data_IF_738824021974
#
_entry.id   IF_738824021974
#
_cell.length_a   1.000
_cell.length_b   1.000
_cell.length_c   1.000
_cell.angle_alpha   90.00
_cell.angle_beta   90.00
_cell.angle_gamma   90.00
#
_symmetry.space_group_name_H-M   'P 1'
#
loop_
_entity.id
_entity.type
_entity.pdbx_description
1 polymer ?
#
# COMPACT_ATOMS: atom_id res chain seq x y z
N UNK A 1 -23.43 4.08 20.78
CA UNK A 1 -22.98 2.27 20.31
C UNK A 1 -21.42 2.18 19.33
N UNK A 2 -20.30 3.01 19.58
CA UNK A 2 -19.16 2.55 18.84
C UNK A 2 -19.04 0.95 17.92
N UNK A 3 -19.06 1.02 16.98
CA UNK A 3 -19.07 -0.32 15.58
C UNK A 3 -17.34 -0.43 16.14
N UNK A 4 -16.74 -1.35 16.81
CA UNK A 4 -15.67 -1.45 17.14
C UNK A 4 -15.32 -2.56 15.64
N UNK A 5 -14.49 -1.87 14.78
CA UNK A 5 -13.82 -2.90 13.61
C UNK A 5 -13.30 -4.05 14.33
N UNK A 6 -13.85 -5.03 14.24
CA UNK A 6 -13.29 -6.30 14.46
C UNK A 6 -11.78 -6.63 14.17
N UNK A 7 -10.53 -6.01 14.27
CA UNK A 7 -9.20 -6.27 13.40
C UNK A 7 -9.19 -7.62 13.71
N UNK A 8 -8.98 -8.41 12.30
CA UNK A 8 -8.49 -9.78 12.40
C UNK A 8 -7.57 -10.29 13.05
N UNK A 9 -7.65 -11.09 13.34
CA UNK A 9 -7.40 -12.11 14.87
C UNK A 9 -5.87 -12.66 14.27
N UNK A 10 -5.41 -12.26 12.79
CA UNK A 10 -4.57 -12.71 12.40
C UNK A 10 -3.17 -11.65 11.90
N UNK A 11 -3.71 -10.15 11.65
CA UNK A 11 -2.86 -9.20 11.64
C UNK A 11 -1.96 -8.90 13.21
N UNK A 12 -2.51 -8.95 14.17
CA UNK A 12 -1.77 -8.51 15.50
C UNK A 12 -0.94 -10.17 15.75
N UNK A 13 -0.38 -11.00 15.07
CA UNK A 13 0.35 -12.02 15.63
C UNK A 13 1.82 -11.65 14.51
N UNK A 14 1.39 -11.13 13.50
CA UNK A 14 2.24 -10.53 12.25
C UNK A 14 3.19 -9.47 12.99
N UNK A 15 2.34 -8.34 13.65
CA UNK A 15 3.33 -7.41 14.00
C UNK A 15 4.08 -7.56 15.12
N UNK A 16 3.58 -8.48 16.25
CA UNK A 16 4.12 -8.93 17.27
C UNK A 16 5.68 -9.55 16.81
N UNK A 17 5.96 -10.53 15.86
CA UNK A 17 6.76 -11.23 15.12
C UNK A 17 7.82 -10.16 14.56
N UNK A 18 7.52 -8.91 14.09
CA UNK A 18 8.55 -8.12 13.20
C UNK A 18 9.79 -7.92 13.40
N UNK A 19 9.82 -7.37 14.69
CA UNK A 19 10.98 -7.55 15.41
C UNK A 19 11.79 -8.42 15.34
N UNK A 20 11.19 -9.67 15.56
CA UNK A 20 12.23 -11.28 15.71
C UNK A 20 12.92 -11.36 14.02
N UNK A 21 11.66 -10.86 13.24
CA UNK A 21 12.23 -11.60 11.24
C UNK A 21 12.92 -10.80 11.00
N UNK A 22 12.68 -8.85 11.41
CA UNK A 22 13.98 -8.61 10.87
C UNK A 22 15.36 -8.85 11.50
N UNK A 23 15.75 -9.26 12.75
CA UNK A 23 17.16 -9.93 13.10
C UNK A 23 17.03 -11.04 12.00
N UNK A 24 16.53 -11.70 11.29
CA UNK A 24 16.57 -12.81 10.69
C UNK A 24 16.43 -12.38 9.10
N UNK A 25 16.65 -10.99 8.59
CA UNK A 25 16.80 -10.15 7.33
C UNK A 25 15.37 -10.50 7.23
N UNK A 26 14.10 -10.43 7.84
CA UNK A 26 13.09 -10.39 6.95
C UNK A 26 12.32 -9.03 7.09
N UNK A 27 11.52 -8.51 6.50
CA UNK A 27 10.73 -7.15 6.78
C UNK A 27 9.30 -7.56 7.00
N UNK A 28 8.81 -6.64 7.46
CA UNK A 28 6.98 -7.12 7.95
C UNK A 28 6.94 -5.21 7.69
N UNK A 29 5.82 -4.84 6.79
CA UNK A 29 5.60 -3.98 6.18
C UNK A 29 3.72 -3.91 6.37
N UNK A 30 3.47 -2.89 6.50
CA UNK A 30 2.29 -2.56 6.49
C UNK A 30 2.03 -1.49 5.26
N UNK A 31 1.19 -2.02 4.20
CA UNK A 31 0.79 -1.21 3.10
C UNK A 31 -0.87 -0.38 2.77
N UNK A 32 -0.56 0.59 2.42
CA UNK A 32 -2.31 1.32 2.47
C UNK A 32 -2.20 2.20 1.53
N UNK A 33 -3.13 2.60 0.44
CA UNK A 33 -3.70 3.71 -0.42
C UNK A 33 -4.32 4.94 -0.40
N UNK A 34 -3.33 6.16 -0.11
CA UNK A 34 -3.85 7.24 0.23
C UNK A 34 -4.72 7.66 -0.95
N UNK A 35 -5.77 7.76 -1.45
CA UNK A 35 -6.22 8.70 -2.38
C UNK A 35 -7.00 9.89 -2.66
N UNK A 36 -7.11 10.26 -3.90
CA UNK A 36 -7.81 11.80 -3.86
C UNK A 36 -7.51 13.10 -3.17
N UNK A 37 -5.83 12.76 -2.98
CA UNK A 37 -5.15 14.02 -3.05
C UNK A 37 -5.15 14.40 -3.55
N UNK A 38 -5.94 16.02 -3.22
CA UNK A 38 -6.13 17.09 -4.34
C UNK A 38 -4.46 18.00 -4.47
N UNK A 39 -3.93 18.04 -6.00
CA UNK A 39 -3.32 19.08 -6.14
C UNK A 39 -3.59 20.08 -6.23
N UNK A 40 -3.53 21.07 -5.25
CA UNK A 40 -4.13 22.56 -4.84
C UNK A 40 -3.40 23.94 -5.35
N UNK A 41 -3.26 24.43 -5.83
CA UNK A 41 -2.41 26.18 -5.98
C UNK A 41 -3.20 26.96 -5.77
N UNK A 42 -2.47 28.37 -4.80
CA UNK A 42 -3.70 28.81 -4.00
C UNK A 42 -3.69 30.07 -5.49
N UNK A 43 -4.85 30.72 -5.46
CA UNK A 43 -4.80 30.96 -7.15
C UNK A 43 -4.34 32.49 -6.99
N UNK A 44 -4.01 33.26 -5.53
CA UNK A 44 -3.26 34.84 -5.56
C UNK A 44 -2.19 34.31 -3.72
N UNK A 45 -1.26 35.15 -4.69
CA UNK A 45 -0.53 35.15 -2.98
C UNK A 45 -1.22 35.67 -1.77
N UNK A 46 -0.78 35.18 -0.56
CA UNK A 46 -1.47 35.63 0.84
C UNK A 46 -0.90 37.60 0.75
N UNK A 47 -1.87 38.04 1.59
CA UNK A 47 -1.26 39.51 1.29
C UNK A 47 -0.88 39.62 3.38
N UNK A 48 0.21 39.83 3.25
CA UNK A 48 1.14 39.86 4.68
C UNK A 48 0.39 40.59 5.40
N UNK A 49 0.54 40.71 6.93
CA UNK A 49 0.73 41.38 8.10
C UNK A 49 1.41 42.80 7.63
N UNK A 50 0.73 43.73 7.87
CA UNK A 50 1.29 45.00 8.21
C UNK A 50 1.01 45.89 8.64
N UNK A 51 1.21 47.08 9.34
CA UNK A 51 0.42 47.99 10.44
C UNK A 51 -0.84 48.60 9.62
N UNK A 52 -1.92 48.31 10.85
CA UNK A 52 -3.26 48.53 10.60
C UNK A 52 -4.12 47.81 9.66
N UNK A 53 -3.11 46.78 8.88
CA UNK A 53 -4.29 45.30 8.45
C UNK A 53 -3.25 44.14 8.73
N UNK A 54 -4.78 43.21 8.88
CA UNK A 54 -4.61 41.64 8.96
C UNK A 54 -4.07 41.15 7.95
N UNK A 55 -3.61 39.64 8.64
CA UNK A 55 -2.55 39.41 7.15
C UNK A 55 -4.36 38.70 6.62
N UNK A 56 -4.12 38.42 5.57
CA UNK A 56 -5.36 37.99 4.03
C UNK A 56 -4.81 37.10 4.06
N UNK A 57 -5.11 35.69 4.17
CA UNK A 57 -4.75 34.55 2.96
C UNK A 57 -5.90 34.27 2.21
N UNK A 58 -5.00 34.05 0.84
CA UNK A 58 -6.26 33.49 -0.15
C UNK A 58 -7.26 32.33 0.44
N UNK A 59 -8.43 32.17 0.08
CA UNK A 59 -9.47 30.60 0.01
C UNK A 59 -9.59 30.15 -1.18
N UNK A 60 -9.65 31.16 -2.42
CA UNK A 60 -9.60 30.29 -3.59
C UNK A 60 -8.41 29.34 -4.17
N UNK A 61 -8.48 28.08 -4.83
CA UNK A 61 -7.43 27.54 -4.97
C UNK A 61 -7.86 26.94 -6.16
N UNK A 62 -6.90 26.78 -7.22
CA UNK A 62 -7.09 26.38 -8.58
C UNK A 62 -6.81 24.64 -8.70
N UNK A 63 -7.63 23.85 -8.86
CA UNK A 63 -7.34 22.32 -8.79
C UNK A 63 -6.39 21.89 -9.91
N UNK A 64 -5.54 20.75 -9.61
CA UNK A 64 -4.86 20.38 -11.01
C UNK A 64 -4.76 18.92 -10.60
N UNK A 65 -5.74 18.49 -10.30
CA UNK A 65 -6.37 16.98 -10.34
C UNK A 65 -6.21 16.50 -8.90
N UNK A 66 -5.78 15.21 -8.80
CA UNK A 66 -6.12 14.97 -7.86
C UNK A 66 -4.81 13.23 -8.23
N UNK A 67 -4.05 13.13 -6.83
CA UNK A 67 -3.21 12.03 -6.56
C UNK A 67 -3.50 10.54 -5.76
N UNK A 68 -3.39 9.87 -6.09
CA UNK A 68 -3.13 8.29 -5.38
C UNK A 68 -1.77 7.95 -4.94
N UNK A 69 -1.53 7.49 -3.60
CA UNK A 69 -0.06 7.02 -3.14
C UNK A 69 -0.44 5.90 -2.73
N UNK A 70 0.67 5.10 -2.83
CA UNK A 70 0.53 3.45 -2.10
C UNK A 70 2.36 3.98 -1.09
N UNK A 71 1.56 3.62 0.24
CA UNK A 71 2.75 4.11 1.12
C UNK A 71 2.88 2.38 1.77
N UNK A 72 4.11 2.30 1.99
CA UNK A 72 4.85 1.25 2.87
C UNK A 72 4.79 1.49 4.11
N UNK A 73 4.84 1.31 4.93
CA UNK A 73 5.02 1.70 6.93
C UNK A 73 5.41 0.45 7.17
N UNK A 74 7.28 -0.15 7.33
CA UNK A 74 7.68 -0.53 8.32
C UNK A 74 7.74 -0.63 9.55
N UNK A 75 7.30 -1.55 10.28
CA UNK A 75 6.27 -1.42 11.35
C UNK A 75 7.28 -1.64 12.49
N UNK A 76 8.83 -2.17 11.97
CA UNK A 76 9.99 -2.07 12.98
C UNK A 76 10.56 -0.79 13.18
N UNK A 77 11.10 -0.24 11.84
CA UNK A 77 11.66 1.16 11.92
C UNK A 77 10.74 2.52 12.23
N UNK A 78 9.32 1.74 11.63
CA UNK A 78 8.48 3.29 11.71
C UNK A 78 9.01 4.30 10.83
N UNK A 79 9.44 3.68 9.88
CA UNK A 79 9.96 4.43 8.63
C UNK A 79 8.73 4.13 7.20
N UNK A 80 8.37 5.13 6.36
CA UNK A 80 7.48 4.82 4.97
C UNK A 80 8.81 4.28 4.12
N UNK A 81 9.15 3.22 3.33
CA UNK A 81 9.63 2.75 2.37
C UNK A 81 9.71 3.25 1.09
N UNK A 82 9.86 3.04 0.05
CA UNK A 82 9.58 3.65 -1.09
C UNK A 82 8.01 3.86 -1.76
N UNK A 83 7.73 4.56 -0.65
CA UNK A 83 6.15 5.15 -1.46
C UNK A 83 6.16 5.64 -2.85
N UNK A 84 5.20 5.42 -3.83
CA UNK A 84 4.71 5.74 -5.05
C UNK A 84 3.51 6.36 -5.60
N UNK A 85 3.02 7.42 -5.97
CA UNK A 85 2.47 8.40 -6.52
C UNK A 85 2.24 8.42 -7.93
N UNK A 86 0.50 8.57 -8.10
CA UNK A 86 0.05 8.26 -9.65
C UNK A 86 -1.14 8.57 -10.25
N UNK A 87 -1.37 9.44 -11.51
CA UNK A 87 -2.71 9.68 -10.98
C UNK A 87 -4.22 8.53 -11.10
N UNK A 88 -3.33 7.01 -11.55
CA UNK A 88 -4.47 5.90 -11.08
C UNK A 88 -3.96 5.31 -10.10
N UNK A 89 -4.90 4.27 -9.60
CA UNK A 89 -5.00 3.45 -8.80
C UNK A 89 -5.50 2.07 -9.40
N UNK A 90 -4.65 1.45 -10.48
CA UNK A 90 -5.30 0.43 -11.01
C UNK A 90 -4.23 -0.92 -10.24
N UNK A 91 -4.54 -2.19 -10.97
CA UNK A 91 -3.96 -3.47 -10.48
C UNK A 91 -2.56 -3.48 -10.91
N UNK A 92 -2.18 -2.65 -12.21
CA UNK A 92 -0.64 -2.24 -12.87
C UNK A 92 0.13 -2.04 -12.06
N UNK A 93 -0.63 -0.54 -11.24
CA UNK A 93 0.28 0.14 -10.41
C UNK A 93 0.47 -0.64 -9.59
N UNK A 94 -0.47 -0.70 -8.61
CA UNK A 94 0.03 -1.60 -7.81
C UNK A 94 0.99 -2.74 -7.63
N UNK A 95 0.90 -3.46 -8.67
CA UNK A 95 1.61 -4.63 -9.03
C UNK A 95 3.41 -3.77 -9.56
N UNK A 96 3.45 -3.21 -10.04
CA UNK A 96 4.53 -2.10 -10.21
C UNK A 96 5.15 -1.69 -9.08
N UNK A 97 4.14 -1.35 -8.54
CA UNK A 97 4.85 -0.57 -6.97
C UNK A 97 5.20 -1.84 -5.91
N UNK A 98 4.55 -2.86 -6.25
CA UNK A 98 5.36 -4.09 -5.01
C UNK A 98 6.43 -4.83 -5.85
N UNK A 99 6.82 -4.58 -7.05
CA UNK A 99 7.64 -5.28 -8.09
C UNK A 99 9.02 -3.81 -7.44
N UNK A 100 9.01 -2.81 -7.34
CA UNK A 100 10.00 -1.80 -6.71
C UNK A 100 10.33 -2.27 -5.68
N UNK A 101 8.99 -1.95 -4.64
CA UNK A 101 9.37 -2.14 -3.71
C UNK A 101 10.39 -3.40 -2.99
N UNK A 102 9.89 -4.26 -3.55
CA UNK A 102 10.96 -5.81 -3.42
C UNK A 102 12.43 -5.69 -3.66
N UNK A 103 12.61 -4.88 -5.33
CA UNK A 103 13.78 -4.71 -5.49
C UNK A 103 14.01 -3.33 -4.64
N UNK A 104 14.44 -2.90 -4.18
CA UNK A 104 14.68 -1.73 -3.06
C UNK A 104 15.43 -2.20 -2.01
N UNK A 105 15.35 -3.67 -1.63
CA UNK A 105 15.88 -4.48 -0.86
C UNK A 105 16.49 -5.46 -1.27
N UNK A 106 17.21 -5.92 -1.95
CA UNK A 106 17.37 -7.09 -2.28
C UNK A 106 18.20 -7.79 -1.08
N UNK A 107 18.38 -7.48 -0.32
CA UNK A 107 19.29 -8.41 0.98
C UNK A 107 18.15 -8.89 1.67
N UNK A 108 17.23 -8.43 1.54
CA UNK A 108 15.86 -9.07 2.27
C UNK A 108 15.55 -10.02 1.94
N UNK A 109 15.89 -11.31 3.23
CA UNK A 109 15.28 -12.56 2.72
C UNK A 109 13.62 -13.08 2.45
N UNK A 110 13.06 -12.30 3.41
CA UNK A 110 11.52 -12.47 3.16
C UNK A 110 10.45 -10.95 2.99
N UNK A 111 10.07 -11.21 2.89
CA UNK A 111 8.65 -9.90 3.07
C UNK A 111 7.13 -10.15 3.21
N UNK A 112 6.68 -9.52 4.54
CA UNK A 112 5.70 -9.90 4.92
C UNK A 112 4.68 -8.64 5.28
N UNK A 113 4.30 -8.23 4.39
CA UNK A 113 3.28 -7.42 3.59
C UNK A 113 1.49 -7.28 3.88
N UNK A 114 1.36 -6.86 4.75
CA UNK A 114 -0.22 -6.88 5.30
C UNK A 114 -1.07 -5.34 4.35
N UNK A 115 -1.69 -5.74 3.49
CA UNK A 115 -2.73 -5.31 3.06
C UNK A 115 -4.41 -5.40 3.58
N UNK A 116 -5.18 -4.23 2.64
CA UNK A 116 -6.49 -4.62 3.29
C UNK A 116 -7.09 -5.53 1.85
N UNK A 117 -8.43 -5.57 2.22
CA UNK A 117 -9.00 -6.33 1.62
C UNK A 117 -9.54 -5.73 -0.09
N UNK A 118 -8.74 -4.93 -0.34
CA UNK A 118 -9.43 -4.20 -1.54
C UNK A 118 -8.97 -5.02 -3.13
N UNK A 119 -10.28 -5.44 -4.15
CA UNK A 119 -10.06 -6.17 -5.15
C UNK A 119 -8.54 -5.83 -5.76
N UNK A 120 -8.08 -4.84 -6.13
CA UNK A 120 -6.77 -4.57 -6.36
C UNK A 120 -5.44 -5.33 -5.96
N UNK A 121 -5.34 -5.88 -5.03
CA UNK A 121 -5.24 -6.48 -4.12
C UNK A 121 -4.67 -8.44 -4.36
N UNK A 122 -6.29 -8.30 -5.17
CA UNK A 122 -6.41 -9.87 -5.27
C UNK A 122 -6.45 -10.30 -6.70
N UNK A 123 -6.05 -8.82 -7.68
CA UNK A 123 -5.69 -9.38 -9.02
C UNK A 123 -4.78 -10.55 -9.65
N UNK A 124 -5.38 -11.21 -10.77
CA UNK A 124 -4.66 -12.64 -11.25
C UNK A 124 -3.39 -12.13 -11.58
N UNK A 125 -2.90 -10.90 -12.08
CA UNK A 125 -1.56 -10.49 -12.39
C UNK A 125 -0.75 -10.38 -11.00
N UNK A 126 -1.04 -9.81 -9.59
CA UNK A 126 -0.77 -10.17 -8.12
C UNK A 126 -0.34 -11.11 -8.21
N UNK A 127 -1.22 -12.35 -7.85
CA UNK A 127 -1.13 -13.18 -7.25
C UNK A 127 -0.41 -14.96 -8.13
N UNK A 128 -0.56 -14.29 -9.62
CA UNK A 128 0.62 -15.24 -10.59
C UNK A 128 1.96 -14.36 -10.35
N UNK A 129 2.24 -13.50 -10.29
CA UNK A 129 4.11 -12.93 -9.72
C UNK A 129 4.47 -13.39 -8.62
N UNK A 130 3.62 -13.74 -7.35
CA UNK A 130 3.58 -13.95 -6.16
C UNK A 130 4.12 -15.35 -6.24
N UNK A 131 3.01 -16.60 -6.69
CA UNK A 131 3.11 -17.17 -7.13
C UNK A 131 4.65 -17.93 -8.27
N UNK A 132 4.86 -16.94 -8.85
CA UNK A 132 6.34 -17.39 -9.69
C UNK A 132 7.41 -17.41 -9.02
N UNK A 133 7.42 -16.19 -7.56
CA UNK A 133 8.42 -15.91 -7.05
C UNK A 133 8.18 -16.54 -5.76
N UNK A 134 7.81 -17.44 -5.48
CA UNK A 134 7.70 -18.24 -4.79
C UNK A 134 7.83 -19.82 -5.09
N UNK A 135 8.05 -20.01 -6.85
CA UNK A 135 8.32 -21.30 -7.28
C UNK A 135 6.82 -22.34 -7.24
N UNK A 136 5.71 -21.39 -7.26
CA UNK A 136 4.45 -22.46 -7.15
C UNK A 136 4.17 -22.41 -8.68
N UNK A 137 3.27 -23.70 -8.86
CA UNK A 137 3.04 -24.16 -10.16
C UNK A 137 1.78 -23.25 -10.21
N UNK A 138 1.52 -22.44 -11.27
CA UNK A 138 0.13 -22.02 -11.66
C UNK A 138 -0.77 -22.74 -11.47
N UNK A 139 -0.67 -24.01 -12.25
CA UNK A 139 -2.12 -24.88 -12.14
C UNK A 139 -2.27 -25.63 -10.52
N UNK A 140 -1.51 -24.96 -9.52
CA UNK A 140 -2.11 -25.19 -8.42
C UNK A 140 -2.62 -24.34 -7.39
N UNK A 141 -3.28 -22.60 -8.54
CA UNK A 141 -3.47 -21.58 -8.22
C UNK A 141 -5.24 -22.44 -8.71
N UNK A 142 -6.33 -22.58 -7.74
CA UNK A 142 -7.77 -22.50 -7.94
C UNK A 142 -8.27 -22.04 -9.18
N UNK A 143 -8.46 -22.20 -10.31
CA UNK A 143 -9.45 -21.73 -11.22
C UNK A 143 -10.85 -21.47 -10.01
N UNK A 144 -11.32 -20.45 -10.60
CA UNK A 144 -12.94 -19.95 -10.58
C UNK A 144 -13.26 -19.81 -11.64
N UNK A 145 -14.25 -21.23 -11.28
CA UNK A 145 -15.49 -21.58 -12.30
C UNK A 145 -16.46 -20.53 -12.80
N UNK A 146 -16.43 -19.32 -11.71
CA UNK A 146 -17.41 -18.52 -12.27
C UNK A 146 -16.81 -17.02 -12.41
N UNK A 147 -16.31 -16.00 -13.13
CA UNK A 147 -15.91 -14.96 -13.29
C UNK A 147 -14.39 -14.68 -12.54
N UNK A 148 -13.73 -14.83 -13.43
CA UNK A 148 -12.44 -13.90 -13.67
C UNK A 148 -11.41 -13.44 -12.32
N UNK A 149 -12.15 -14.24 -11.51
CA UNK A 149 -10.42 -14.13 -9.92
C UNK A 149 -10.51 -15.84 -9.82
N UNK A 150 -9.16 -16.36 -9.39
CA UNK A 150 -8.62 -17.35 -9.37
C UNK A 150 -9.22 -17.27 -7.73
N UNK A 151 -9.54 -18.13 -6.95
CA UNK A 151 -10.45 -18.61 -6.07
C UNK A 151 -8.90 -19.19 -5.41
N UNK A 152 -7.84 -19.03 -4.80
CA UNK A 152 -6.59 -18.91 -4.14
C UNK A 152 -7.46 -19.53 -2.83
N UNK A 153 -7.56 -20.68 -2.92
CA UNK A 153 -7.82 -21.23 -1.47
C UNK A 153 -6.70 -21.49 -0.52
N UNK A 154 -5.64 -21.26 -0.84
CA UNK A 154 -4.52 -21.32 -0.16
C UNK A 154 -4.00 -19.68 -0.21
N UNK A 155 -4.00 -18.37 0.95
CA UNK A 155 -3.22 -17.85 0.74
C UNK A 155 -1.97 -18.11 0.73
N UNK A 156 -1.29 -17.60 -0.43
CA UNK A 156 -0.09 -18.06 -0.29
C UNK A 156 0.80 -17.74 1.17
N UNK A 157 1.32 -18.88 1.69
CA UNK A 157 1.60 -18.85 3.04
C UNK A 157 3.33 -18.01 2.93
N UNK A 158 2.90 -17.11 3.18
CA UNK A 158 4.57 -16.43 3.36
C UNK A 158 4.79 -15.41 2.82
N UNK A 159 4.16 -14.80 1.73
CA UNK A 159 4.77 -13.22 1.08
C UNK A 159 3.74 -12.82 1.66
N UNK A 160 2.69 -12.74 1.67
CA UNK A 160 1.45 -11.45 2.41
C UNK A 160 0.31 -12.30 3.14
N UNK A 161 0.24 -11.34 4.24
CA UNK A 161 -0.59 -11.92 5.09
C UNK A 161 -1.86 -10.26 5.70
#
# INVERSE_FOLDING_TARGET
MRSGTRRSATEAPVYARAPERTKGGERTLSMDELTGVQALERKSPDLPMQPGHVLRREFEYIRHGTLSWFINFDVVTGHVIEPSCGPTRTEEDALAHLQRLIASDPTATKWHITLDNLNIHQSEALVCWVAEREGMALETLGENSQERHPAVDGKPRGLFT
#
